data_IF_105281616537
#
_entry.id   IF_105281616537
#
_cell.length_a   1.000
_cell.length_b   1.000
_cell.length_c   1.000
_cell.angle_alpha   90.00
_cell.angle_beta   90.00
_cell.angle_gamma   90.00
#
_symmetry.space_group_name_H-M   'P 1'
#
loop_
_entity.id
_entity.type
_entity.pdbx_description
1 polymer ?
#
# COMPACT_ATOMS: atom_id res chain seq x y z
N UNK A 1 38.61 65.65 2.05
CA UNK A 1 37.16 65.81 2.53
C UNK A 1 36.71 65.75 0.84
N UNK A 2 36.08 64.92 0.46
CA UNK A 2 35.41 64.64 -1.22
C UNK A 2 33.87 65.22 -0.45
N UNK A 3 33.36 66.24 -1.20
CA UNK A 3 31.96 66.91 -0.60
C UNK A 3 31.43 65.88 -2.20
N UNK A 4 30.23 65.23 -1.21
CA UNK A 4 29.42 64.05 -2.51
C UNK A 4 27.97 65.45 -2.27
N UNK A 5 27.66 65.92 -3.72
CA UNK A 5 26.61 66.45 -4.15
C UNK A 5 25.36 65.14 -4.55
N UNK A 6 24.41 64.83 -4.16
CA UNK A 6 23.22 63.76 -4.24
C UNK A 6 22.25 64.95 -4.53
N UNK A 7 22.14 64.58 -6.29
CA UNK A 7 21.20 65.55 -7.20
C UNK A 7 19.49 64.37 -7.07
N UNK A 8 18.92 65.23 -6.11
CA UNK A 8 16.78 64.54 -6.08
C UNK A 8 16.15 64.53 -7.27
N UNK A 9 15.43 63.52 -7.22
CA UNK A 9 14.78 63.52 -8.34
C UNK A 9 13.70 63.98 -8.93
N UNK A 10 13.75 64.29 -10.59
CA UNK A 10 11.86 64.21 -10.98
C UNK A 10 11.31 62.99 -11.77
N UNK A 11 10.20 62.59 -10.96
CA UNK A 11 9.29 61.89 -11.93
C UNK A 11 8.68 62.06 -13.26
N UNK A 12 8.57 61.35 -13.79
CA UNK A 12 7.54 61.14 -14.90
C UNK A 12 8.00 60.10 -15.96
N UNK A 13 6.73 59.43 -16.58
CA UNK A 13 6.51 58.05 -17.24
C UNK A 13 7.37 58.11 -18.33
N UNK A 14 7.64 56.66 -18.75
CA UNK A 14 8.34 55.75 -19.78
C UNK A 14 9.81 56.12 -20.19
N UNK A 15 10.68 55.03 -19.76
CA UNK A 15 12.36 54.58 -19.67
C UNK A 15 12.91 56.04 -20.16
N UNK A 16 13.62 56.27 -18.78
CA UNK A 16 14.69 56.89 -18.72
C UNK A 16 15.20 56.81 -17.55
N UNK A 17 16.20 55.85 -16.66
CA UNK A 17 16.77 55.69 -15.80
C UNK A 17 18.22 55.35 -16.15
N UNK A 18 18.68 56.34 -16.36
CA UNK A 18 20.37 56.32 -16.57
C UNK A 18 20.88 57.36 -15.68
N UNK A 19 20.76 57.67 -14.62
CA UNK A 19 21.61 58.86 -14.04
C UNK A 19 23.46 58.96 -14.68
N UNK A 20 23.44 60.49 -14.99
CA UNK A 20 24.62 60.71 -15.62
C UNK A 20 25.27 61.56 -14.13
N UNK A 21 25.58 61.10 -13.61
CA UNK A 21 26.63 61.48 -12.36
C UNK A 21 28.04 62.38 -13.43
N UNK A 22 27.56 63.99 -13.24
CA UNK A 22 28.96 64.58 -13.67
C UNK A 22 30.11 64.92 -12.90
N UNK A 23 31.26 64.18 -12.47
CA UNK A 23 32.65 64.66 -11.69
C UNK A 23 33.10 65.71 -11.81
N UNK A 24 33.37 66.37 -11.26
CA UNK A 24 34.50 67.60 -11.06
C UNK A 24 35.34 67.31 -10.01
N UNK A 25 36.88 67.47 -10.67
CA UNK A 25 37.83 67.42 -10.04
C UNK A 25 38.66 69.04 -10.63
N UNK A 26 39.31 69.20 -9.58
CA UNK A 26 39.76 70.89 -9.88
C UNK A 26 41.51 70.87 -10.58
N UNK A 27 41.35 69.78 -10.98
CA UNK A 27 42.78 70.41 -12.11
C UNK A 27 42.71 69.65 -13.29
N UNK A 28 42.36 70.97 -14.23
CA UNK A 28 42.61 71.27 -16.03
C UNK A 28 42.08 69.43 -17.11
N UNK A 29 41.10 68.60 -16.73
CA UNK A 29 40.80 67.88 -17.37
C UNK A 29 39.54 67.86 -17.31
N UNK A 30 38.37 67.59 -18.32
CA UNK A 30 36.87 67.69 -18.64
C UNK A 30 36.33 65.77 -18.78
N UNK A 31 36.03 65.45 -17.91
CA UNK A 31 35.73 64.25 -18.21
C UNK A 31 34.20 63.46 -18.25
N UNK A 32 33.62 63.57 -19.46
CA UNK A 32 32.24 62.68 -19.53
C UNK A 32 31.90 61.18 -19.20
N UNK A 33 31.32 61.09 -18.27
CA UNK A 33 31.67 58.87 -18.09
C UNK A 33 30.37 58.49 -17.93
N UNK A 34 29.87 58.06 -19.31
CA UNK A 34 28.76 57.01 -18.94
C UNK A 34 29.03 55.86 -18.75
N UNK A 35 28.37 55.54 -17.37
CA UNK A 35 28.46 54.17 -16.85
C UNK A 35 27.28 52.96 -17.20
N UNK A 36 27.61 51.89 -18.26
CA UNK A 36 26.32 51.13 -18.21
C UNK A 36 27.27 49.66 -17.96
N UNK A 37 26.00 48.96 -16.93
CA UNK A 37 26.46 47.36 -16.72
C UNK A 37 27.26 46.57 -17.31
N UNK A 38 27.05 46.72 -18.87
CA UNK A 38 27.75 45.63 -19.94
C UNK A 38 28.84 46.31 -20.88
N UNK A 39 29.16 47.97 -20.79
CA UNK A 39 29.96 48.32 -21.51
C UNK A 39 30.97 49.40 -20.63
N UNK A 40 32.31 48.48 -20.71
CA UNK A 40 32.94 49.17 -19.71
C UNK A 40 32.95 50.50 -19.83
N UNK A 41 33.02 51.88 -18.65
CA UNK A 41 33.33 53.13 -19.32
C UNK A 41 34.02 53.68 -20.32
N UNK A 42 33.36 54.12 -21.14
CA UNK A 42 33.61 55.14 -22.41
C UNK A 42 34.09 56.37 -21.84
N UNK A 43 35.53 56.40 -21.97
CA UNK A 43 35.88 57.64 -21.73
C UNK A 43 36.31 58.25 -23.25
N UNK A 44 35.78 59.27 -23.46
CA UNK A 44 36.01 60.66 -24.75
C UNK A 44 36.73 61.40 -23.88
N UNK A 45 37.85 61.42 -24.62
CA UNK A 45 38.86 62.55 -24.24
C UNK A 45 39.14 63.87 -25.18
N UNK A 46 38.55 65.04 -25.39
CA UNK A 46 39.09 65.59 -26.09
C UNK A 46 40.09 66.64 -25.62
N UNK A 47 41.11 66.61 -26.78
CA UNK A 47 42.45 67.49 -26.82
C UNK A 47 41.54 69.13 -26.69
N UNK A 48 42.31 69.86 -25.72
CA UNK A 48 43.07 70.85 -25.37
C UNK A 48 41.99 72.18 -26.09
N UNK A 49 41.11 72.77 -25.19
CA UNK A 49 40.67 74.59 -25.97
C UNK A 49 41.59 75.19 -24.48
N UNK A 50 41.67 76.88 -24.86
CA UNK A 50 42.76 77.62 -23.90
C UNK A 50 41.51 78.49 -23.58
N UNK A 51 41.40 78.94 -22.22
CA UNK A 51 40.54 79.80 -21.42
C UNK A 51 39.39 79.46 -20.87
N UNK A 52 39.30 79.94 -19.47
CA UNK A 52 38.16 79.45 -18.81
C UNK A 52 36.88 80.51 -18.45
N UNK A 53 35.94 79.46 -17.98
CA UNK A 53 34.74 80.23 -17.40
C UNK A 53 34.15 79.18 -16.58
N UNK A 54 33.55 78.89 -15.76
CA UNK A 54 32.87 78.46 -14.99
C UNK A 54 30.56 78.71 -14.95
N UNK A 55 30.24 78.33 -15.51
CA UNK A 55 28.86 78.63 -16.35
C UNK A 55 28.08 77.36 -16.75
N UNK A 56 26.97 76.79 -15.84
CA UNK A 56 26.09 76.06 -16.69
C UNK A 56 25.69 76.97 -17.95
N UNK A 57 26.87 75.58 -18.93
CA UNK A 57 25.81 76.01 -20.38
C UNK A 57 24.80 75.05 -20.30
N UNK A 58 23.24 75.40 -21.01
CA UNK A 58 22.58 74.29 -21.48
C UNK A 58 23.09 73.59 -22.81
N UNK A 59 22.49 72.66 -23.41
CA UNK A 59 22.69 72.02 -24.78
C UNK A 59 23.12 73.04 -25.89
N UNK A 60 22.28 74.21 -25.45
CA UNK A 60 23.00 75.14 -26.50
C UNK A 60 24.03 75.81 -26.69
N UNK A 61 25.16 75.28 -26.31
CA UNK A 61 26.91 75.70 -26.13
C UNK A 61 27.99 74.47 -26.22
N UNK A 62 27.72 73.72 -27.09
CA UNK A 62 28.14 72.19 -27.05
C UNK A 62 28.32 72.32 -28.58
N UNK A 63 29.88 72.00 -28.87
CA UNK A 63 30.53 72.09 -30.26
C UNK A 63 29.82 71.31 -30.95
N UNK A 64 29.60 71.48 -32.54
CA UNK A 64 28.76 70.60 -33.07
C UNK A 64 29.10 69.23 -33.09
N UNK A 65 30.56 68.39 -32.95
CA UNK A 65 31.22 67.66 -33.30
C UNK A 65 30.52 66.72 -31.51
N UNK A 66 30.42 67.45 -30.43
CA UNK A 66 29.79 66.76 -28.86
C UNK A 66 28.57 66.31 -29.36
N UNK A 67 28.01 67.52 -30.11
CA UNK A 67 26.43 67.22 -30.35
C UNK A 67 26.50 65.47 -30.99
N UNK A 68 27.10 65.71 -32.19
CA UNK A 68 27.30 64.25 -32.85
C UNK A 68 27.39 63.20 -31.86
N UNK A 69 28.73 63.45 -31.66
CA UNK A 69 28.81 62.44 -30.34
C UNK A 69 27.95 62.00 -29.51
N UNK A 70 27.03 62.97 -29.13
CA UNK A 70 25.89 62.42 -27.64
C UNK A 70 24.99 62.55 -29.05
N UNK A 71 24.27 62.25 -29.75
CA UNK A 71 23.47 61.49 -30.70
C UNK A 71 23.72 60.32 -31.22
N UNK A 72 25.16 60.32 -31.62
CA UNK A 72 25.25 58.72 -31.76
C UNK A 72 25.82 58.13 -30.46
N UNK A 73 25.80 58.41 -29.26
CA UNK A 73 25.58 58.07 -28.32
C UNK A 73 23.94 57.33 -28.00
N UNK A 74 23.27 58.26 -28.04
CA UNK A 74 22.02 58.37 -28.02
C UNK A 74 21.29 56.96 -28.58
N UNK A 75 21.98 57.51 -30.50
CA UNK A 75 21.10 56.29 -31.29
C UNK A 75 22.10 54.67 -31.32
N UNK A 76 23.22 54.92 -30.50
CA UNK A 76 23.68 53.37 -30.51
C UNK A 76 23.01 53.25 -28.89
N UNK A 77 22.55 54.05 -28.25
CA UNK A 77 22.02 53.62 -26.81
C UNK A 77 20.46 53.24 -27.05
N UNK A 78 19.74 53.68 -28.05
CA UNK A 78 18.65 53.28 -28.88
C UNK A 78 18.22 52.06 -29.86
N UNK A 79 19.41 51.38 -29.66
CA UNK A 79 19.79 50.16 -30.47
C UNK A 79 20.04 49.23 -29.15
N UNK A 80 19.80 49.76 -27.96
CA UNK A 80 19.84 48.01 -26.94
C UNK A 80 19.34 47.00 -27.56
N UNK A 81 20.26 46.05 -28.01
CA UNK A 81 19.81 45.02 -28.23
C UNK A 81 18.77 44.49 -27.54
N UNK A 82 17.30 44.15 -27.64
CA UNK A 82 16.17 43.31 -27.26
C UNK A 82 16.66 42.28 -26.65
N UNK A 83 17.26 41.55 -25.98
CA UNK A 83 17.09 40.43 -25.00
C UNK A 83 15.99 39.65 -24.80
N UNK A 84 15.64 38.71 -25.04
CA UNK A 84 14.88 37.80 -24.18
C UNK A 84 15.21 37.30 -22.65
N UNK A 85 14.86 37.35 -21.39
CA UNK A 85 15.17 36.95 -20.37
C UNK A 85 15.08 35.07 -20.38
N UNK A 86 15.70 34.56 -19.30
CA UNK A 86 15.26 32.91 -19.07
C UNK A 86 13.77 32.63 -19.62
N UNK A 87 13.63 31.89 -20.66
CA UNK A 87 12.24 31.89 -21.20
C UNK A 87 11.31 31.14 -20.11
N UNK A 88 9.91 31.40 -20.02
CA UNK A 88 8.90 30.84 -19.08
C UNK A 88 9.02 29.35 -18.56
N UNK A 89 8.80 29.08 -17.40
CA UNK A 89 8.58 28.00 -16.82
C UNK A 89 7.54 26.76 -17.28
N UNK A 90 7.67 25.70 -17.99
CA UNK A 90 6.49 25.09 -18.20
C UNK A 90 6.68 23.59 -17.30
N UNK A 91 5.67 23.04 -16.84
CA UNK A 91 5.46 22.79 -15.60
C UNK A 91 6.09 21.00 -16.66
N UNK A 92 6.70 19.99 -15.73
CA UNK A 92 7.36 19.09 -16.15
C UNK A 92 8.29 19.05 -17.90
N UNK A 93 8.65 20.03 -18.29
CA UNK A 93 9.46 20.27 -19.20
C UNK A 93 10.76 20.32 -19.06
N UNK A 94 11.97 20.65 -19.44
CA UNK A 94 13.24 20.88 -19.94
C UNK A 94 13.36 21.40 -20.68
N UNK A 95 13.94 22.52 -21.44
CA UNK A 95 14.59 23.29 -22.30
C UNK A 95 16.66 22.95 -22.41
N UNK A 96 16.26 22.72 -23.88
CA UNK A 96 17.52 22.13 -25.09
C UNK A 96 18.75 23.08 -24.50
N UNK A 97 18.83 24.37 -24.02
CA UNK A 97 19.40 25.46 -24.11
C UNK A 97 19.13 26.20 -22.39
N UNK A 98 19.93 26.35 -22.09
CA UNK A 98 19.58 27.02 -20.64
C UNK A 98 20.60 28.12 -20.66
N UNK A 99 20.13 29.45 -21.01
CA UNK A 99 21.22 30.92 -20.62
C UNK A 99 20.12 31.37 -19.68
N UNK A 100 21.11 32.79 -19.04
CA UNK A 100 20.28 34.00 -18.18
C UNK A 100 19.46 35.10 -19.41
N UNK A 101 20.33 34.97 -20.48
CA UNK A 101 20.18 35.85 -21.03
C UNK A 101 19.62 35.67 -22.93
N UNK A 102 18.92 35.64 -23.45
CA UNK A 102 19.12 35.30 -25.35
C UNK A 102 18.43 36.69 -25.79
N UNK A 103 19.59 36.40 -27.48
CA UNK A 103 19.48 37.23 -28.24
C UNK A 103 18.53 37.31 -29.68
N UNK A 104 18.01 37.95 -30.01
CA UNK A 104 16.61 38.08 -30.87
C UNK A 104 16.74 36.83 -31.61
N UNK A 105 15.85 35.73 -32.24
CA UNK A 105 15.79 35.15 -33.32
C UNK A 105 16.16 34.18 -32.40
N UNK A 106 16.84 33.76 -31.31
CA UNK A 106 17.52 32.81 -30.33
C UNK A 106 16.08 31.76 -30.33
N UNK A 107 16.02 30.29 -30.31
CA UNK A 107 14.79 29.11 -30.51
C UNK A 107 16.05 28.37 -28.94
N UNK A 108 14.67 28.12 -28.29
CA UNK A 108 14.36 26.83 -27.39
C UNK A 108 13.42 25.99 -27.80
N UNK A 109 13.91 24.78 -27.60
CA UNK A 109 12.93 23.44 -27.95
C UNK A 109 12.79 23.35 -26.56
N UNK A 110 11.38 23.18 -25.68
CA UNK A 110 11.02 22.25 -24.95
C UNK A 110 10.94 20.68 -25.09
N UNK A 111 11.34 20.25 -24.16
CA UNK A 111 11.12 18.02 -24.10
C UNK A 111 10.20 17.75 -22.82
N UNK A 112 9.41 17.63 -22.82
CA UNK A 112 8.46 16.72 -21.44
C UNK A 112 9.44 15.41 -21.61
N UNK A 113 9.49 15.77 -19.74
CA UNK A 113 10.47 14.78 -19.12
C UNK A 113 9.50 13.20 -19.09
N UNK A 114 9.97 11.97 -18.71
CA UNK A 114 9.74 11.07 -19.47
C UNK A 114 8.62 10.74 -18.44
N UNK A 115 7.80 10.44 -19.25
CA UNK A 115 6.12 9.93 -18.61
C UNK A 115 5.09 11.30 -19.17
N UNK A 116 5.34 11.77 -19.32
CA UNK A 116 4.87 12.86 -19.76
C UNK A 116 4.89 13.61 -21.51
N UNK A 117 3.94 14.00 -22.11
CA UNK A 117 3.69 14.06 -23.27
C UNK A 117 3.06 15.41 -23.72
N UNK A 118 3.52 16.22 -25.09
CA UNK A 118 3.29 17.71 -25.04
C UNK A 118 1.76 17.49 -25.53
N UNK A 119 0.89 18.29 -25.39
CA UNK A 119 -0.84 18.56 -25.64
C UNK A 119 -1.00 19.28 -26.84
N UNK A 120 0.36 19.76 -27.74
CA UNK A 120 0.52 19.78 -29.49
C UNK A 120 2.36 19.70 -29.96
N UNK A 121 1.90 19.51 -31.03
CA UNK A 121 3.53 19.29 -31.85
C UNK A 121 4.34 20.61 -31.77
N UNK A 122 3.55 22.14 -31.23
CA UNK A 122 4.41 23.21 -30.93
C UNK A 122 5.43 22.86 -28.98
N UNK A 123 6.79 22.68 -30.32
CA UNK A 123 8.02 22.86 -28.92
C UNK A 123 9.38 24.08 -28.95
N UNK A 124 8.94 24.54 -29.94
CA UNK A 124 10.13 25.44 -30.10
C UNK A 124 9.23 26.81 -30.31
N UNK A 125 10.26 27.76 -29.42
CA UNK A 125 9.94 28.97 -29.23
C UNK A 125 10.97 30.31 -29.68
N UNK A 126 10.93 31.23 -30.11
CA UNK A 126 11.93 32.25 -30.72
C UNK A 126 11.71 32.85 -30.07
N UNK A 127 12.74 33.96 -29.72
CA UNK A 127 13.09 35.17 -28.87
C UNK A 127 12.56 36.38 -29.99
N UNK A 128 11.21 37.37 -29.92
CA UNK A 128 10.49 38.33 -30.68
C UNK A 128 11.48 39.09 -30.27
N UNK A 129 11.46 40.12 -31.58
CA UNK A 129 12.65 41.28 -31.64
C UNK A 129 11.77 42.79 -31.04
N UNK A 130 10.94 41.96 -30.36
CA UNK A 130 10.19 43.20 -28.83
C UNK A 130 10.99 42.56 -27.58
N UNK A 131 11.89 41.68 -27.64
CA UNK A 131 12.87 41.36 -26.45
C UNK A 131 12.02 40.06 -25.30
N UNK A 132 10.85 40.33 -26.06
CA UNK A 132 9.52 38.79 -25.32
C UNK A 132 9.59 37.67 -26.10
N UNK A 133 9.68 36.73 -25.20
CA UNK A 133 9.12 35.47 -25.58
C UNK A 133 8.22 34.68 -26.39
N UNK A 134 7.21 34.89 -27.36
CA UNK A 134 6.12 34.11 -28.03
C UNK A 134 5.21 33.77 -27.08
N UNK A 135 4.09 33.49 -27.39
CA UNK A 135 2.97 33.23 -26.19
C UNK A 135 3.09 31.49 -26.35
N UNK A 136 3.84 31.40 -24.89
CA UNK A 136 3.67 29.80 -24.80
C UNK A 136 2.50 29.33 -24.66
N UNK A 137 1.63 27.62 -25.50
CA UNK A 137 0.76 27.37 -25.00
C UNK A 137 0.93 25.89 -24.64
N UNK A 138 2.49 25.31 -24.45
CA UNK A 138 3.09 24.19 -24.68
C UNK A 138 2.28 23.43 -22.76
N UNK A 139 1.45 22.61 -22.84
CA UNK A 139 1.39 22.08 -21.75
C UNK A 139 2.43 20.19 -21.92
N UNK A 140 2.84 19.85 -20.58
CA UNK A 140 3.41 18.41 -20.64
C UNK A 140 2.11 17.95 -20.04
N UNK A 141 1.39 17.14 -20.60
CA UNK A 141 0.47 16.61 -19.88
C UNK A 141 0.85 14.82 -19.29
N UNK A 142 0.64 13.84 -18.35
CA UNK A 142 0.85 12.86 -17.90
C UNK A 142 0.20 11.90 -18.88
N UNK A 143 1.25 11.10 -19.67
CA UNK A 143 0.65 9.95 -20.90
C UNK A 143 -0.41 8.96 -19.58
N UNK A 144 -1.01 8.43 -20.62
CA UNK A 144 -2.01 7.45 -20.14
C UNK A 144 -1.77 5.69 -20.42
N UNK A 145 -2.37 4.98 -19.57
CA UNK A 145 -1.61 3.95 -19.97
C UNK A 145 -3.25 2.97 -20.58
N UNK A 146 -3.04 2.17 -21.38
CA UNK A 146 -4.60 2.02 -22.23
C UNK A 146 -5.24 0.83 -20.52
N UNK A 147 -6.79 1.23 -20.89
CA UNK A 147 -7.27 0.57 -19.62
C UNK A 147 -7.20 -1.05 -19.58
N UNK A 148 -6.92 -1.70 -18.26
CA UNK A 148 -7.07 -2.96 -18.14
C UNK A 148 -8.04 -3.68 -18.57
N UNK A 149 -8.29 -5.05 -19.21
CA UNK A 149 -9.04 -5.68 -19.32
C UNK A 149 -10.35 -6.23 -17.71
N UNK A 150 -11.61 -6.35 -18.01
CA UNK A 150 -11.75 -6.57 -16.74
C UNK A 150 -11.33 -8.02 -16.24
N UNK A 151 -10.71 -8.23 -15.10
CA UNK A 151 -10.69 -8.94 -13.81
C UNK A 151 -11.67 -10.03 -14.05
N UNK A 152 -11.76 -11.39 -14.42
CA UNK A 152 -13.39 -12.41 -14.21
C UNK A 152 -12.92 -12.52 -12.48
N UNK A 153 -14.01 -13.09 -12.52
CA UNK A 153 -14.28 -13.50 -10.52
C UNK A 153 -13.25 -12.68 -9.65
N UNK A 154 -12.94 -11.39 -9.75
CA UNK A 154 -12.21 -10.29 -8.99
C UNK A 154 -13.19 -9.26 -9.33
N UNK A 155 -12.09 -8.19 -8.61
CA UNK A 155 -11.94 -6.40 -9.02
C UNK A 155 -11.48 -5.67 -8.87
N UNK A 156 -11.10 -4.87 -9.60
CA UNK A 156 -10.01 -4.04 -10.03
C UNK A 156 -10.35 -2.65 -9.47
N UNK A 157 -9.55 -1.95 -8.54
CA UNK A 157 -9.14 -0.89 -7.78
C UNK A 157 -8.47 0.00 -8.09
N UNK A 158 -9.08 1.52 -8.93
CA UNK A 158 -8.11 2.02 -9.59
C UNK A 158 -8.71 3.88 -9.45
N UNK A 159 -7.73 4.57 -9.33
CA UNK A 159 -8.72 6.20 -9.65
C UNK A 159 -8.67 6.52 -11.15
N UNK A 160 -7.26 6.42 -11.46
CA UNK A 160 -6.95 7.18 -13.23
C UNK A 160 -6.00 5.90 -13.67
N UNK A 161 -5.82 6.20 -14.89
CA UNK A 161 -4.35 5.00 -15.58
C UNK A 161 -3.36 6.15 -16.10
N UNK A 162 -3.47 7.26 -15.22
CA UNK A 162 -2.05 8.10 -16.06
C UNK A 162 -0.81 7.85 -15.05
N UNK A 163 0.26 7.97 -15.84
CA UNK A 163 1.72 8.05 -15.44
C UNK A 163 1.95 7.77 -13.67
N UNK A 164 2.55 6.95 -13.38
CA UNK A 164 2.35 6.93 -11.77
C UNK A 164 1.24 6.24 -10.87
N UNK A 165 0.01 6.06 -12.15
CA UNK A 165 -1.03 5.45 -10.97
C UNK A 165 -1.28 3.83 -11.24
N UNK A 166 -1.60 3.36 -10.09
CA UNK A 166 -1.50 2.25 -10.06
C UNK A 166 -2.76 1.53 -9.40
N UNK A 167 -3.05 0.53 -10.20
CA UNK A 167 -4.14 -0.42 -10.14
C UNK A 167 -4.36 -1.68 -9.24
N UNK A 168 -5.40 -1.98 -8.26
CA UNK A 168 -4.91 -3.09 -7.61
C UNK A 168 -5.83 -4.24 -7.86
N UNK A 169 -5.50 -5.30 -7.69
CA UNK A 169 -6.41 -6.38 -7.89
C UNK A 169 -6.78 -7.25 -6.91
N UNK A 170 -8.11 -7.69 -7.06
CA UNK A 170 -8.84 -8.56 -5.97
C UNK A 170 -9.38 -9.83 -6.51
N UNK A 171 -9.28 -11.02 -5.84
CA UNK A 171 -10.33 -11.95 -6.47
C UNK A 171 -11.43 -12.14 -5.74
N UNK A 172 -12.66 -12.24 -6.15
CA UNK A 172 -13.62 -13.07 -5.07
C UNK A 172 -13.38 -13.95 -4.65
N UNK A 173 -14.43 -14.58 -3.22
CA UNK A 173 -14.33 -15.13 -2.52
C UNK A 173 -14.05 -16.51 -2.97
N UNK A 174 -13.22 -17.27 -2.66
CA UNK A 174 -13.35 -19.04 -3.69
C UNK A 174 -12.40 -18.88 -4.71
N UNK A 175 -11.55 -17.78 -5.41
CA UNK A 175 -11.03 -17.83 -5.88
C UNK A 175 -9.18 -17.19 -5.43
N UNK A 176 -8.07 -17.68 -5.56
CA UNK A 176 -6.64 -17.02 -5.49
C UNK A 176 -6.32 -16.11 -6.42
N UNK A 177 -5.52 -15.68 -6.19
CA UNK A 177 -4.61 -14.19 -7.23
C UNK A 177 -3.82 -15.22 -7.99
N UNK A 178 -3.38 -15.33 -8.90
CA UNK A 178 -2.12 -15.60 -9.82
C UNK A 178 -1.64 -14.77 -10.27
N UNK A 179 -0.73 -13.80 -10.68
CA UNK A 179 0.24 -12.75 -10.77
C UNK A 179 0.78 -11.91 -9.96
N UNK A 180 1.06 -10.75 -10.50
CA UNK A 180 0.71 -9.29 -9.37
C UNK A 180 -0.35 -8.95 -9.11
N UNK A 181 -0.55 -8.41 -7.71
CA UNK A 181 -1.15 -7.66 -7.00
C UNK A 181 -1.58 -6.53 -7.54
N UNK A 182 -0.56 -5.82 -8.13
CA UNK A 182 -0.60 -4.07 -8.06
C UNK A 182 0.20 -4.54 -9.73
N UNK A 183 -0.36 -3.17 -10.63
CA UNK A 183 0.30 -2.47 -11.69
C UNK A 183 0.87 -1.35 -11.84
N UNK A 184 1.21 -0.96 -11.82
CA UNK A 184 1.78 0.69 -12.09
C UNK A 184 1.93 1.12 -13.76
N UNK A 185 1.30 2.47 -13.85
CA UNK A 185 1.54 3.42 -15.50
C UNK A 185 2.70 3.27 -15.48
N UNK A 186 3.25 2.96 -16.33
CA UNK A 186 5.28 3.28 -16.45
C UNK A 186 5.35 4.73 -17.33
N UNK A 187 6.26 5.25 -17.57
CA UNK A 187 6.87 6.08 -18.24
C UNK A 187 7.06 6.36 -19.85
N UNK A 188 6.56 4.99 -20.18
CA UNK A 188 6.56 4.62 -21.75
C UNK A 188 4.93 4.50 -22.10
N UNK A 189 4.03 4.57 -21.15
CA UNK A 189 2.47 4.57 -21.32
C UNK A 189 1.82 3.13 -21.05
N UNK A 190 3.08 2.14 -20.50
CA UNK A 190 2.51 0.52 -20.40
C UNK A 190 2.57 0.18 -18.78
N UNK A 191 1.72 -0.52 -18.50
CA UNK A 191 1.64 -1.30 -17.35
C UNK A 191 2.77 -1.84 -16.51
N UNK A 192 3.25 -2.11 -15.78
CA UNK A 192 4.34 -3.33 -15.37
C UNK A 192 3.54 -4.52 -15.39
N UNK A 193 4.47 -5.42 -15.90
CA UNK A 193 3.95 -6.95 -16.02
C UNK A 193 2.89 -7.45 -16.84
N UNK A 194 2.19 -8.07 -16.42
CA UNK A 194 0.90 -8.61 -16.61
C UNK A 194 -0.24 -8.43 -16.10
N UNK A 195 -0.86 -8.66 -16.45
CA UNK A 195 -2.70 -8.45 -15.06
C UNK A 195 -2.50 -9.85 -15.04
N UNK A 196 -2.95 -9.91 -13.80
CA UNK A 196 -3.30 -11.29 -12.49
C UNK A 196 -4.25 -12.02 -13.40
N UNK A 197 -4.56 -13.11 -13.11
CA UNK A 197 -5.72 -14.09 -13.07
C UNK A 197 -5.99 -14.78 -11.96
N UNK A 198 -7.60 -14.73 -11.34
CA UNK A 198 -8.43 -15.34 -10.21
C UNK A 198 -8.49 -16.96 -10.56
N UNK A 199 -8.29 -17.60 -10.06
CA UNK A 199 -8.17 -19.12 -10.11
C UNK A 199 -8.78 -19.78 -9.42
N UNK A 200 -9.91 -20.57 -9.28
CA UNK A 200 -10.49 -21.61 -8.32
C UNK A 200 -10.11 -22.04 -7.23
N UNK A 201 -9.98 -21.76 -6.09
CA UNK A 201 -9.71 -22.17 -5.34
C UNK A 201 -9.73 -24.07 -5.08
N UNK A 202 -8.71 -24.69 -4.89
CA UNK A 202 -8.58 -26.19 -4.93
C UNK A 202 -7.82 -26.40 -3.50
N UNK A 203 -8.93 -27.64 -2.73
CA UNK A 203 -8.96 -28.44 -1.82
C UNK A 203 -7.42 -29.79 -2.51
N UNK A 204 -7.25 -30.64 -1.41
CA UNK A 204 -6.23 -31.66 -1.68
C UNK A 204 -7.13 -32.59 -1.63
N UNK A 205 -7.33 -33.94 -2.02
CA UNK A 205 -8.58 -34.83 -1.97
C UNK A 205 -8.34 -35.79 -0.49
N UNK A 206 -9.62 -34.90 0.40
CA UNK A 206 -9.47 -35.64 1.83
C UNK A 206 -8.82 -37.06 2.20
N UNK A 207 -8.31 -36.33 3.44
CA UNK A 207 -8.02 -37.78 3.56
C UNK A 207 -8.36 -38.37 4.57
N UNK A 208 -8.77 -40.05 4.64
CA UNK A 208 -9.70 -40.65 5.82
C UNK A 208 -9.54 -40.31 7.15
N UNK A 209 -10.15 -40.46 8.06
CA UNK A 209 -9.62 -40.62 9.81
C UNK A 209 -10.12 -41.91 10.01
N UNK A 210 -9.38 -42.27 11.03
CA UNK A 210 -9.14 -43.37 11.49
C UNK A 210 -10.24 -44.04 12.43
N UNK A 211 -10.50 -45.22 12.36
CA UNK A 211 -11.64 -45.91 12.44
C UNK A 211 -13.00 -45.15 11.85
N UNK A 212 -12.83 -44.76 10.36
CA UNK A 212 -13.85 -44.05 9.82
C UNK A 212 -13.74 -44.11 8.34
N UNK A 213 -14.35 -43.48 7.87
CA UNK A 213 -14.69 -44.03 6.19
C UNK A 213 -15.22 -42.23 5.62
N UNK A 214 -15.21 -42.21 4.18
CA UNK A 214 -15.35 -41.06 3.59
C UNK A 214 -16.72 -41.36 2.85
N UNK A 215 -17.65 -40.83 3.29
CA UNK A 215 -19.38 -41.85 2.85
C UNK A 215 -19.32 -41.67 1.42
N UNK A 216 -19.09 -40.56 0.76
CA UNK A 216 -19.07 -39.95 -0.68
C UNK A 216 -18.07 -40.64 -1.75
N UNK A 217 -17.93 -40.49 -2.85
CA UNK A 217 -16.81 -40.85 -3.77
C UNK A 217 -15.88 -40.27 -4.08
N UNK A 218 -14.97 -40.39 -3.52
CA UNK A 218 -13.37 -39.28 -3.57
C UNK A 218 -13.22 -39.02 -5.19
N UNK A 219 -13.63 -37.13 -5.14
CA UNK A 219 -13.16 -36.78 -6.54
C UNK A 219 -11.45 -36.65 -6.10
N UNK A 220 -10.79 -36.37 -7.29
CA UNK A 220 -9.39 -36.32 -7.45
C UNK A 220 -9.44 -34.65 -7.16
N UNK A 221 -10.64 -33.66 -7.04
CA UNK A 221 -10.22 -32.58 -6.84
C UNK A 221 -11.37 -31.97 -6.58
N UNK A 222 -11.45 -31.09 -5.17
CA UNK A 222 -12.45 -30.14 -4.91
C UNK A 222 -12.35 -28.70 -4.90
N UNK A 223 -13.20 -28.22 -5.10
CA UNK A 223 -13.30 -26.72 -5.62
C UNK A 223 -13.82 -26.00 -3.96
N UNK A 224 -13.52 -24.60 -3.67
CA UNK A 224 -14.08 -23.72 -2.73
C UNK A 224 -15.83 -23.98 -2.56
N UNK A 225 -16.26 -24.38 -1.26
CA UNK A 225 -17.53 -24.57 -0.76
C UNK A 225 -18.09 -26.09 -1.51
N UNK A 226 -17.44 -26.50 -1.93
CA UNK A 226 -17.72 -28.52 -1.74
C UNK A 226 -17.11 -28.97 0.02
N UNK A 227 -18.70 -29.69 0.01
CA UNK A 227 -17.51 -30.74 1.24
C UNK A 227 -18.05 -32.13 1.30
N UNK A 228 -17.07 -32.77 1.57
CA UNK A 228 -17.17 -33.96 1.98
C UNK A 228 -17.91 -34.60 3.54
N UNK A 229 -18.65 -35.56 3.58
CA UNK A 229 -19.01 -36.19 4.76
C UNK A 229 -17.82 -37.43 5.26
N UNK A 230 -18.09 -37.58 6.69
CA UNK A 230 -17.16 -38.44 6.98
C UNK A 230 -18.20 -39.24 7.63
N UNK A 231 -17.61 -41.10 8.18
CA UNK A 231 -18.77 -41.83 8.65
C UNK A 231 -17.78 -42.38 9.48
N UNK A 232 -18.09 -42.91 10.96
CA UNK A 232 -17.27 -44.27 11.66
C UNK A 232 -17.93 -45.28 11.63
N UNK A 233 -16.62 -46.32 11.91
CA UNK A 233 -16.80 -47.71 11.72
C UNK A 233 -18.55 -48.06 13.20
N UNK A 234 -18.62 -48.98 13.14
CA UNK A 234 -19.81 -49.85 14.03
C UNK A 234 -19.16 -49.37 15.23
N UNK A 235 -19.99 -49.09 15.75
CA UNK A 235 -19.73 -48.94 17.62
C UNK A 235 -18.57 -48.04 17.62
N UNK A 236 -18.25 -47.04 16.71
CA UNK A 236 -17.56 -45.58 16.91
C UNK A 236 -18.19 -44.20 16.94
N UNK A 237 -18.33 -43.61 17.92
CA UNK A 237 -18.79 -42.36 17.92
C UNK A 237 -17.76 -41.11 17.43
N UNK A 238 -18.96 -40.19 16.43
CA UNK A 238 -18.29 -39.16 16.04
C UNK A 238 -18.37 -37.94 16.57
N UNK A 239 -16.89 -37.46 17.03
CA UNK A 239 -16.73 -36.10 17.44
C UNK A 239 -16.33 -34.88 16.70
N UNK A 240 -16.99 -34.04 16.12
CA UNK A 240 -16.98 -32.76 16.01
C UNK A 240 -17.72 -33.07 14.45
N UNK A 241 -17.56 -32.39 13.43
CA UNK A 241 -18.33 -31.94 12.39
C UNK A 241 -18.16 -32.91 11.22
N UNK A 242 -19.49 -33.94 11.23
CA UNK A 242 -19.42 -35.15 9.93
C UNK A 242 -19.36 -34.29 8.74
N UNK A 243 -19.82 -33.05 8.66
CA UNK A 243 -19.24 -32.26 7.10
C UNK A 243 -18.62 -31.41 7.24
N UNK A 244 -17.12 -31.32 6.51
CA UNK A 244 -15.85 -30.84 6.34
C UNK A 244 -16.24 -30.38 4.65
N UNK A 245 -15.60 -28.45 4.88
CA UNK A 245 -16.11 -27.65 3.30
C UNK A 245 -14.40 -27.90 3.63
N UNK A 246 -14.71 -27.22 2.00
CA UNK A 246 -13.02 -26.64 1.25
C UNK A 246 -13.22 -24.92 1.32
N UNK A 247 -12.52 -24.76 2.28
CA UNK A 247 -12.51 -22.94 2.39
C UNK A 247 -11.31 -22.49 1.23
N UNK A 248 -11.26 -20.88 1.36
CA UNK A 248 -10.73 -19.93 0.95
C UNK A 248 -9.66 -20.61 0.62
N UNK A 249 -9.08 -20.76 2.09
CA UNK A 249 -7.72 -20.81 2.37
C UNK A 249 -6.88 -22.45 1.49
N UNK A 250 -7.94 -23.16 0.79
CA UNK A 250 -7.28 -24.37 -0.14
C UNK A 250 -7.48 -25.44 0.94
N UNK A 251 -7.99 -25.51 2.61
CA UNK A 251 -7.50 -26.01 3.60
C UNK A 251 -9.58 -26.83 3.69
N UNK A 252 -9.26 -28.26 4.24
CA UNK A 252 -10.77 -28.39 4.68
C UNK A 252 -11.01 -27.94 6.07
N UNK A 253 -12.26 -27.48 6.14
CA UNK A 253 -12.56 -26.48 7.76
C UNK A 253 -12.61 -27.87 8.65
N UNK A 254 -12.50 -29.03 8.90
CA UNK A 254 -12.70 -29.81 9.92
C UNK A 254 -12.24 -31.19 9.51
N UNK A 255 -11.51 -31.55 10.51
CA UNK A 255 -11.43 -33.59 10.48
C UNK A 255 -11.49 -33.98 11.71
N UNK A 256 -13.19 -34.63 11.62
CA UNK A 256 -13.77 -35.21 12.78
C UNK A 256 -12.93 -36.17 13.32
N UNK A 257 -12.91 -36.89 14.65
CA UNK A 257 -12.38 -37.82 14.95
C UNK A 257 -13.50 -39.09 15.13
N UNK A 258 -13.39 -40.49 15.43
CA UNK A 258 -14.01 -41.66 15.45
C UNK A 258 -13.73 -42.42 16.45
N UNK A 259 -14.44 -42.14 17.96
CA UNK A 259 -14.28 -42.30 19.36
C UNK A 259 -14.25 -43.54 19.55
N UNK A 260 -13.56 -44.46 20.59
CA UNK A 260 -13.56 -46.41 20.28
C UNK A 260 -14.93 -46.08 21.69
N UNK A 261 -15.63 -47.16 21.10
CA UNK A 261 -16.34 -47.50 22.57
C UNK A 261 -15.46 -48.14 23.46
N UNK A 262 -16.10 -47.97 24.92
CA UNK A 262 -15.39 -48.89 26.21
C UNK A 262 -15.85 -50.04 26.28
N UNK A 263 -14.82 -50.93 26.77
CA UNK A 263 -15.59 -52.23 27.86
C UNK A 263 -15.14 -52.44 28.87
N UNK A 264 -16.18 -52.37 29.74
CA UNK A 264 -15.90 -52.53 31.25
C UNK A 264 -15.00 -53.18 31.71
N UNK A 265 -13.92 -53.01 32.43
CA UNK A 265 -12.25 -53.93 32.42
C UNK A 265 -12.57 -54.38 33.56
N UNK A 266 -14.06 -55.06 34.01
CA UNK A 266 -14.56 -56.28 34.78
C UNK A 266 -15.09 -57.46 34.40
N UNK A 267 -14.72 -58.43 34.73
CA UNK A 267 -15.14 -59.92 34.53
C UNK A 267 -17.16 -59.75 35.33
N UNK A 268 -17.28 -59.54 36.19
CA UNK A 268 -18.50 -59.46 36.46
C UNK A 268 -18.60 -58.05 37.82
N UNK A 269 -19.63 -57.65 37.50
CA UNK A 269 -20.31 -56.50 38.04
C UNK A 269 -21.59 -55.96 37.64
N UNK A 270 -22.50 -55.44 38.78
CA UNK A 270 -23.74 -55.04 38.79
C UNK A 270 -23.46 -53.22 39.13
N UNK A 271 -24.26 -52.33 37.47
CA UNK A 271 -23.71 -50.97 37.64
C UNK A 271 -25.36 -50.71 37.04
N UNK A 272 -25.23 -49.46 37.05
CA UNK A 272 -26.33 -48.42 36.43
C UNK A 272 -25.87 -47.89 35.50
N UNK A 273 -26.67 -48.12 33.96
CA UNK A 273 -26.47 -47.61 32.58
C UNK A 273 -27.65 -47.16 32.43
N UNK A 274 -27.87 -46.25 31.96
CA UNK A 274 -29.40 -45.06 31.47
C UNK A 274 -30.38 -45.39 32.87
N UNK A 275 -30.38 -45.11 33.86
CA UNK A 275 -31.21 -45.52 35.18
C UNK A 275 -31.25 -47.06 35.50
N UNK A 276 -31.08 -47.94 35.14
CA UNK A 276 -31.23 -49.38 34.83
C UNK A 276 -29.83 -50.45 35.40
N UNK A 277 -30.53 -50.81 36.53
CA UNK A 277 -29.29 -51.87 37.25
C UNK A 277 -28.87 -53.32 36.06
N UNK A 278 -27.66 -52.96 35.24
CA UNK A 278 -27.09 -53.94 34.30
C UNK A 278 -26.01 -54.79 34.88
N UNK A 279 -26.07 -55.83 34.46
CA UNK A 279 -24.78 -56.66 34.80
C UNK A 279 -23.77 -56.47 33.79
N UNK A 280 -22.47 -56.35 33.94
CA UNK A 280 -21.53 -55.94 32.78
C UNK A 280 -21.45 -57.24 32.04
N UNK A 281 -21.23 -58.80 32.90
CA UNK A 281 -20.94 -59.90 32.00
C UNK A 281 -22.50 -60.14 30.58
N UNK A 282 -23.30 -59.76 30.84
CA UNK A 282 -24.33 -60.00 30.40
C UNK A 282 -24.84 -58.97 29.26
N UNK A 283 -25.58 -58.12 30.12
CA UNK A 283 -26.19 -56.76 29.40
C UNK A 283 -25.70 -55.91 28.85
N UNK A 284 -24.14 -55.63 28.81
CA UNK A 284 -22.88 -54.41 28.34
C UNK A 284 -22.12 -55.47 27.65
N UNK A 285 -22.65 -56.36 26.95
CA UNK A 285 -21.71 -57.49 25.62
C UNK A 285 -21.26 -56.18 24.91
N UNK A 286 -21.62 -55.78 24.38
CA UNK A 286 -21.60 -54.90 23.39
C UNK A 286 -20.79 -53.29 23.64
N UNK A 287 -20.51 -53.34 24.74
CA UNK A 287 -19.77 -52.24 25.13
C UNK A 287 -20.68 -50.47 25.26
N UNK A 288 -19.71 -50.17 26.00
CA UNK A 288 -20.41 -48.33 26.26
C UNK A 288 -19.73 -47.97 25.36
N UNK A 289 -20.71 -46.59 24.59
CA UNK A 289 -20.13 -45.62 23.52
C UNK A 289 -19.19 -44.61 24.16
N UNK A 290 -18.80 -43.82 23.12
CA UNK A 290 -17.68 -42.46 24.00
C UNK A 290 -18.72 -41.74 24.04
N UNK A 291 -18.72 -41.09 25.82
CA UNK A 291 -19.58 -40.04 26.12
C UNK A 291 -20.71 -40.52 26.95
N UNK A 292 -20.84 -41.89 26.59
CA UNK A 292 -21.96 -42.57 27.78
C UNK A 292 -21.36 -42.63 29.14
N UNK A 293 -22.04 -42.50 30.41
CA UNK A 293 -21.95 -42.78 31.83
C UNK A 293 -22.68 -43.95 32.26
N UNK A 294 -21.66 -44.40 32.98
CA UNK A 294 -21.93 -45.53 33.94
C UNK A 294 -21.74 -45.77 35.42
N UNK A 295 -22.64 -45.80 36.20
CA UNK A 295 -22.30 -45.51 37.60
C UNK A 295 -22.09 -46.77 38.48
N UNK A 296 -20.89 -46.71 39.21
CA UNK A 296 -20.18 -47.67 39.30
C UNK A 296 -20.83 -48.29 41.31
N UNK A 297 -21.48 -48.92 41.96
CA UNK A 297 -21.80 -49.03 43.46
C UNK A 297 -20.96 -49.19 43.80
N UNK A 298 -20.28 -47.96 45.07
CA UNK A 298 -19.13 -47.96 45.91
C UNK A 298 -20.01 -48.35 47.61
N UNK A 299 -19.22 -48.61 48.09
CA UNK A 299 -19.90 -48.91 50.05
C UNK A 299 -19.62 -47.90 50.89
N UNK A 300 -20.63 -47.01 51.59
CA UNK A 300 -19.78 -46.71 52.84
C UNK A 300 -19.90 -47.31 54.04
N UNK A 301 -18.74 -47.35 54.32
CA UNK A 301 -18.72 -48.61 55.69
C UNK A 301 -19.22 -47.82 56.85
N UNK A 302 -19.33 -46.64 57.11
CA UNK A 302 -19.67 -45.97 58.55
C UNK A 302 -21.04 -46.12 58.60
N UNK A 303 -22.14 -45.54 56.97
CA UNK A 303 -23.55 -45.20 57.30
C UNK A 303 -24.02 -47.24 57.19
N UNK A 304 -23.09 -47.98 56.55
CA UNK A 304 -23.60 -49.41 56.00
C UNK A 304 -24.54 -49.12 54.97
N UNK A 305 -24.59 -48.22 53.83
CA UNK A 305 -24.98 -48.04 53.55
C UNK A 305 -24.11 -48.13 51.40
N UNK A 306 -24.60 -47.53 50.51
CA UNK A 306 -24.19 -47.89 49.09
C UNK A 306 -24.61 -45.99 48.16
N UNK A 307 -23.96 -45.93 47.53
CA UNK A 307 -23.90 -44.60 46.47
C UNK A 307 -23.21 -45.10 45.52
N UNK A 308 -23.59 -44.34 44.53
CA UNK A 308 -22.97 -44.52 42.85
C UNK A 308 -21.46 -43.39 42.72
N UNK A 309 -20.75 -44.08 42.10
CA UNK A 309 -19.90 -42.81 41.50
C UNK A 309 -20.11 -42.78 39.73
N UNK A 310 -20.35 -41.76 38.97
CA UNK A 310 -20.42 -42.09 37.54
C UNK A 310 -18.78 -41.79 37.05
N UNK A 311 -18.70 -42.73 35.77
CA UNK A 311 -17.56 -42.54 34.95
C UNK A 311 -17.58 -42.94 33.69
N UNK A 312 -17.54 -42.12 32.94
CA UNK A 312 -17.29 -41.63 31.23
C UNK A 312 -16.56 -42.52 30.29
N UNK A 313 -17.57 -43.34 29.04
CA UNK A 313 -15.99 -44.22 28.41
C UNK A 313 -15.56 -43.15 27.75
N UNK A 314 -14.12 -42.48 27.51
CA UNK A 314 -13.20 -41.86 26.92
C UNK A 314 -12.15 -42.26 26.20
N UNK A 315 -12.38 -42.45 24.72
CA UNK A 315 -11.82 -42.92 23.81
C UNK A 315 -11.07 -44.22 23.68
N UNK A 316 -12.38 -45.21 23.67
CA UNK A 316 -12.38 -46.67 24.72
C UNK A 316 -11.81 -47.09 26.52
N UNK A 317 -11.25 -45.93 26.68
CA UNK A 317 -11.32 -46.38 28.08
C UNK A 317 -11.84 -45.89 29.13
N UNK A 318 -12.04 -46.87 29.94
CA UNK A 318 -12.38 -46.72 31.48
C UNK A 318 -12.26 -46.68 32.61
N UNK A 319 -12.41 -45.23 33.17
CA UNK A 319 -11.09 -45.64 34.59
C UNK A 319 -11.98 -45.92 35.85
N UNK A 320 -12.20 -47.17 35.81
CA UNK A 320 -12.77 -47.52 37.30
C UNK A 320 -12.48 -46.55 38.73
N UNK A 321 -13.64 -46.47 39.47
CA UNK A 321 -13.13 -45.48 40.78
C UNK A 321 -12.58 -45.97 41.75
N UNK A 322 -11.75 -45.85 42.45
CA UNK A 322 -11.04 -46.35 43.21
C UNK A 322 -11.67 -46.60 44.61
N UNK A 323 -13.11 -46.26 44.96
CA UNK A 323 -13.91 -46.89 45.61
C UNK A 323 -14.68 -48.52 45.55
N UNK A 324 -14.01 -48.44 43.89
CA UNK A 324 -15.30 -49.91 43.44
C UNK A 324 -13.37 -51.64 43.34
N UNK A 325 -14.52 -52.34 44.14
CA UNK A 325 -13.65 -53.51 44.07
C UNK A 325 -14.60 -54.70 43.76
N UNK A 326 -13.59 -55.04 42.60
CA UNK A 326 -13.95 -56.25 42.00
C UNK A 326 -14.21 -57.71 42.56
N UNK A 327 -15.33 -58.55 43.04
CA UNK A 327 -15.24 -59.95 43.30
C UNK A 327 -14.14 -60.60 42.92
N UNK A 328 -13.58 -61.24 43.21
CA UNK A 328 -12.78 -62.34 43.17
C UNK A 328 -13.49 -63.88 43.54
N UNK A 329 -13.00 -64.73 42.38
CA UNK A 329 -13.41 -66.25 41.87
C UNK A 329 -13.94 -66.60 43.66
N UNK A 330 -13.09 -66.39 44.83
CA UNK A 330 -12.16 -66.86 45.88
C UNK A 330 -13.02 -66.39 47.31
N UNK A 331 -14.07 -65.84 46.67
CA UNK A 331 -14.52 -64.52 48.04
C UNK A 331 -16.05 -65.38 48.50
N UNK A 332 -15.76 -66.17 49.34
CA UNK A 332 -16.77 -66.99 50.15
C UNK A 332 -17.80 -65.79 50.90
N UNK A 333 -18.81 -66.13 50.88
CA UNK A 333 -19.96 -65.43 51.97
C UNK A 333 -19.24 -64.91 52.71
N UNK A 334 -20.15 -63.44 53.26
CA UNK A 334 -20.37 -62.78 54.49
C UNK A 334 -20.68 -60.73 53.68
N UNK A 335 -19.93 -60.59 52.99
CA UNK A 335 -20.10 -59.51 52.44
C UNK A 335 -20.83 -58.89 51.36
N UNK A 336 -21.66 -58.32 51.70
CA UNK A 336 -23.15 -57.72 51.15
C UNK A 336 -22.87 -57.11 49.78
N UNK A 337 -22.69 -56.97 48.19
CA UNK A 337 -22.61 -56.51 47.34
C UNK A 337 -23.19 -54.84 47.35
N UNK A 338 -22.33 -53.77 47.11
CA UNK A 338 -22.82 -52.80 47.11
C UNK A 338 -24.02 -52.42 46.87
N UNK A 339 -24.31 -53.10 45.13
CA UNK A 339 -25.35 -53.31 44.53
C UNK A 339 -26.75 -53.94 44.96
N UNK A 340 -26.40 -53.66 46.48
CA UNK A 340 -27.36 -54.72 47.18
C UNK A 340 -28.18 -53.99 48.12
N UNK A 341 -26.83 -53.40 48.34
CA UNK A 341 -27.31 -52.52 49.80
C UNK A 341 -28.36 -51.30 49.92
N UNK A 342 -28.83 -50.75 50.60
CA UNK A 342 -29.38 -49.57 50.85
C UNK A 342 -29.14 -48.87 50.05
N UNK A 343 -29.61 -47.23 49.73
CA UNK A 343 -28.62 -45.90 49.22
C UNK A 343 -28.39 -45.53 50.73
N UNK A 344 -27.52 -44.32 50.52
CA UNK A 344 -27.03 -43.87 51.54
C UNK A 344 -28.22 -42.35 51.32
N UNK A 345 -28.66 -41.87 52.38
CA UNK A 345 -29.67 -40.91 52.16
C UNK A 345 -28.48 -40.15 52.58
N UNK A 346 -28.50 -38.43 51.81
CA UNK A 346 -28.14 -37.42 51.99
C UNK A 346 -28.46 -36.81 53.22
N UNK A 347 -27.59 -36.21 54.31
CA UNK A 347 -28.20 -35.56 55.07
C UNK A 347 -28.59 -34.37 54.57
N UNK A 348 -29.27 -33.88 54.81
CA UNK A 348 -29.91 -32.67 54.35
C UNK A 348 -29.41 -31.72 55.42
#
# INVERSE_FOLDING_TARGET
MKHVMVASDFISSDTRKLLSSVYWDGNKHKELICNHPFVGALVLREEHWPGGHSGRRGLAGMHPLALLGCLVALSHCALASKVCPRPPEVLFATINVDKKVYEVGEEVEYTCRPGFMPNSGQRKYTCLPTGKWAFNTLLCLPKRCPPPPPLKNGKMDFEEFQYQSTVTFSCDPGYNLVGSRTSQCMADGKWTGTFPQCQLVTCPTPIGIENGFIEFAVRRTYHYNESVSFGCQPGYVMEGSKHSRCENTGNWSTKPACRAPCKIPVKKAVVLYNGEKKRVQNDLKDGILHGETVSFFCKNKEKSCAYTVDVACVDGNFTLPACFKERGFFSTLVKKDPSDMKACEDEA
#
